data_IF_687135423993
#
_entry.id   IF_687135423993
#
_cell.length_a   1.000
_cell.length_b   1.000
_cell.length_c   1.000
_cell.angle_alpha   90.00
_cell.angle_beta   90.00
_cell.angle_gamma   90.00
#
_symmetry.space_group_name_H-M   'P 1'
#
loop_
_entity.id
_entity.type
_entity.pdbx_description
1 polymer ?
#
# COMPACT_ATOMS: atom_id res chain seq x y z
N UNK A 1 23.72 40.88 -6.71
CA UNK A 1 23.83 39.74 -6.53
C UNK A 1 23.22 38.96 -5.27
N UNK A 2 22.83 37.04 -5.74
CA UNK A 2 22.14 36.62 -4.58
C UNK A 2 22.88 36.06 -4.14
N UNK A 3 23.17 35.82 -2.20
CA UNK A 3 23.80 35.25 -1.70
C UNK A 3 23.68 34.06 -1.43
N UNK A 4 24.20 32.77 -1.94
CA UNK A 4 23.98 31.63 -1.81
C UNK A 4 24.63 31.39 -0.19
N UNK A 5 23.82 30.69 0.93
CA UNK A 5 23.57 30.06 2.03
C UNK A 5 23.78 28.65 2.14
N UNK A 6 24.06 27.91 3.11
CA UNK A 6 23.86 26.62 3.29
C UNK A 6 22.78 26.37 3.62
N UNK A 7 22.26 25.22 3.83
CA UNK A 7 21.16 24.37 4.17
C UNK A 7 20.87 24.45 6.00
N UNK A 8 21.74 24.83 6.48
CA UNK A 8 21.83 24.66 8.00
C UNK A 8 21.31 25.97 8.55
N UNK A 9 21.80 27.02 7.81
CA UNK A 9 21.75 28.63 7.86
C UNK A 9 20.59 28.56 7.48
N UNK A 10 20.11 28.39 6.26
CA UNK A 10 18.35 28.58 5.72
C UNK A 10 17.53 28.44 6.55
N UNK A 11 17.82 26.72 7.27
CA UNK A 11 17.06 25.99 8.57
C UNK A 11 17.09 26.74 9.52
N UNK A 12 18.06 27.01 10.41
CA UNK A 12 17.76 28.15 11.15
C UNK A 12 17.32 29.92 11.00
N UNK A 13 17.29 30.24 9.96
CA UNK A 13 16.55 31.36 9.52
C UNK A 13 14.86 31.46 9.54
N UNK A 14 15.03 30.28 9.02
CA UNK A 14 13.01 29.99 9.22
C UNK A 14 12.82 29.74 10.84
N UNK A 15 13.84 28.73 11.04
CA UNK A 15 12.99 28.51 12.24
C UNK A 15 12.94 30.02 13.41
N UNK A 16 13.61 30.77 12.86
CA UNK A 16 13.62 32.29 13.40
C UNK A 16 12.79 33.30 13.15
N UNK A 17 11.64 32.60 12.27
CA UNK A 17 10.40 33.59 12.01
C UNK A 17 10.71 34.41 10.65
N UNK A 18 12.24 33.94 9.67
CA UNK A 18 12.10 34.53 8.67
C UNK A 18 10.99 33.48 7.24
N UNK A 19 10.31 34.72 6.65
CA UNK A 19 9.73 33.92 5.62
C UNK A 19 10.63 33.42 4.13
N UNK A 20 10.30 31.90 4.15
CA UNK A 20 11.09 31.42 3.07
C UNK A 20 10.27 30.99 2.15
N UNK A 21 10.80 30.57 0.76
CA UNK A 21 9.97 30.58 -0.39
C UNK A 21 10.32 29.76 -1.02
N UNK A 22 10.02 28.41 -1.26
CA UNK A 22 10.56 27.38 -2.19
C UNK A 22 10.10 27.45 -3.88
N UNK A 23 11.11 27.66 -4.48
CA UNK A 23 11.05 27.71 -5.98
C UNK A 23 11.63 26.66 -6.71
N UNK A 24 10.41 25.87 -7.10
CA UNK A 24 10.96 24.90 -7.87
C UNK A 24 11.09 24.91 -9.51
N UNK A 25 12.11 25.16 -10.49
CA UNK A 25 12.27 25.24 -11.75
C UNK A 25 12.27 23.54 -12.20
N UNK A 26 11.18 23.17 -13.22
CA UNK A 26 10.88 22.19 -13.76
C UNK A 26 11.83 22.81 -15.26
N UNK A 27 12.76 22.53 -16.16
CA UNK A 27 13.01 22.39 -17.23
C UNK A 27 11.94 21.35 -17.65
N UNK A 28 11.07 22.09 -18.96
CA UNK A 28 9.99 21.97 -19.71
C UNK A 28 10.42 21.01 -20.97
N UNK A 29 11.72 21.86 -21.10
CA UNK A 29 12.72 20.85 -22.44
C UNK A 29 13.09 19.60 -22.02
N UNK A 30 13.17 19.35 -21.14
CA UNK A 30 14.14 17.74 -20.32
C UNK A 30 12.87 16.77 -20.29
N UNK A 31 12.70 16.07 -20.80
CA UNK A 31 11.68 15.18 -20.66
C UNK A 31 12.38 14.34 -19.42
N UNK A 32 11.63 14.30 -18.25
CA UNK A 32 11.96 13.27 -17.07
C UNK A 32 12.86 12.05 -17.36
N UNK A 33 13.61 11.32 -17.87
CA UNK A 33 14.33 10.17 -18.01
C UNK A 33 13.61 9.48 -17.70
N UNK A 34 13.10 8.61 -18.96
CA UNK A 34 12.05 7.31 -18.49
C UNK A 34 12.68 6.75 -17.84
N UNK A 35 11.79 6.09 -16.69
CA UNK A 35 12.95 4.83 -15.59
C UNK A 35 13.50 3.71 -15.95
N UNK A 36 12.91 3.60 -17.35
CA UNK A 36 13.57 2.36 -18.86
C UNK A 36 15.19 2.86 -19.09
N UNK A 37 15.58 3.96 -18.74
CA UNK A 37 16.34 4.91 -18.97
C UNK A 37 18.43 4.42 -17.95
N UNK A 38 17.79 4.06 -16.71
CA UNK A 38 18.28 3.64 -15.59
C UNK A 38 18.51 2.31 -15.86
N UNK A 39 20.27 2.08 -16.01
CA UNK A 39 20.50 0.65 -16.15
C UNK A 39 20.36 -0.32 -15.59
N UNK A 40 19.98 0.00 -13.70
CA UNK A 40 19.97 -0.68 -13.37
C UNK A 40 18.03 -1.52 -13.45
N UNK A 41 17.72 -0.63 -13.83
CA UNK A 41 16.14 -0.95 -13.85
C UNK A 41 16.01 -1.65 -15.23
N UNK A 42 16.41 -1.02 -16.16
CA UNK A 42 16.42 -1.96 -17.27
C UNK A 42 17.35 -3.53 -17.03
N UNK A 43 18.05 -3.59 -16.26
CA UNK A 43 18.60 -5.00 -16.11
C UNK A 43 17.76 -5.53 -15.25
N UNK A 44 17.16 -5.07 -14.18
CA UNK A 44 16.20 -6.01 -13.53
C UNK A 44 14.63 -5.33 -13.54
N UNK A 45 13.98 -5.27 -14.90
CA UNK A 45 13.16 -5.38 -15.20
C UNK A 45 11.52 -5.92 -14.60
N UNK A 46 12.21 -7.12 -13.82
CA UNK A 46 10.86 -8.17 -13.40
C UNK A 46 10.69 -7.58 -12.30
N UNK A 47 11.87 -6.45 -11.63
CA UNK A 47 11.77 -6.08 -9.76
C UNK A 47 10.97 -5.00 -9.99
N UNK A 48 10.89 -4.15 -11.24
CA UNK A 48 10.23 -2.95 -11.36
C UNK A 48 8.89 -3.14 -12.46
N UNK A 49 7.46 -3.72 -12.42
CA UNK A 49 6.91 -3.62 -13.28
C UNK A 49 5.73 -2.70 -12.93
N UNK A 50 5.46 -2.19 -14.47
CA UNK A 50 4.68 -1.50 -14.90
C UNK A 50 3.36 -1.35 -13.66
N UNK A 51 2.86 -2.69 -13.53
CA UNK A 51 1.60 -3.38 -13.15
C UNK A 51 2.19 -4.73 -12.43
N UNK A 52 1.84 -5.15 -11.48
CA UNK A 52 2.24 -6.66 -10.42
C UNK A 52 0.87 -7.01 -11.08
N UNK A 53 1.89 -8.48 -12.02
CA UNK A 53 0.77 -9.76 -12.53
C UNK A 53 0.77 -10.76 -11.74
N UNK A 54 -0.85 -10.77 -10.58
CA UNK A 54 -1.15 -11.42 -10.01
C UNK A 54 -0.54 -11.82 -8.45
N UNK A 55 -0.75 -12.70 -7.83
CA UNK A 55 -0.67 -13.13 -6.26
C UNK A 55 0.91 -13.36 -6.02
N UNK A 56 1.49 -12.91 -5.38
CA UNK A 56 2.80 -13.10 -5.24
C UNK A 56 3.48 -14.52 -5.26
N UNK A 57 4.89 -14.58 -5.20
CA UNK A 57 5.64 -16.20 -5.65
C UNK A 57 5.53 -16.86 -4.33
N UNK A 58 5.43 -18.20 -4.02
CA UNK A 58 5.29 -18.90 -3.36
C UNK A 58 6.22 -18.80 -2.05
N UNK A 59 6.75 -18.47 -1.13
CA UNK A 59 7.74 -18.43 -0.43
C UNK A 59 7.57 -19.06 0.98
N UNK A 60 9.20 -18.88 1.53
CA UNK A 60 8.69 -20.05 3.06
C UNK A 60 8.28 -19.62 3.83
N UNK A 61 8.17 -18.14 3.83
CA UNK A 61 7.28 -16.83 5.04
C UNK A 61 5.78 -17.00 4.56
N UNK A 62 4.85 -17.33 5.49
CA UNK A 62 4.09 -16.63 5.50
C UNK A 62 3.46 -15.63 6.56
N UNK A 63 2.52 -14.77 6.36
CA UNK A 63 2.60 -14.13 7.31
C UNK A 63 1.27 -14.53 8.18
N UNK A 64 1.35 -14.82 9.40
CA UNK A 64 0.16 -15.56 10.52
C UNK A 64 -0.74 -13.68 10.98
N UNK A 65 -1.57 -14.04 11.71
CA UNK A 65 -2.10 -12.86 12.48
C UNK A 65 -2.65 -13.66 13.75
N UNK A 66 -1.78 -13.58 14.28
CA UNK A 66 -1.47 -13.94 15.80
C UNK A 66 -2.76 -13.08 16.55
N UNK A 67 -3.52 -13.50 17.51
CA UNK A 67 -4.97 -13.03 18.66
C UNK A 67 -4.38 -13.27 19.46
N UNK A 68 -4.69 -12.71 20.92
CA UNK A 68 -4.53 -12.56 21.95
C UNK A 68 -5.63 -13.54 22.68
N UNK A 69 -5.18 -14.98 23.43
CA UNK A 69 -6.54 -15.80 23.95
C UNK A 69 -7.08 -15.06 24.29
N UNK A 70 -8.65 -15.48 23.82
CA UNK A 70 -9.95 -15.24 24.01
C UNK A 70 -10.03 -14.04 22.99
N UNK A 71 -9.59 -13.35 22.68
CA UNK A 71 -10.15 -12.61 21.39
C UNK A 71 -11.21 -12.96 20.67
N UNK A 72 -12.58 -12.69 20.76
CA UNK A 72 -13.76 -13.01 19.53
C UNK A 72 -13.43 -12.20 18.38
N UNK A 73 -14.32 -12.73 17.74
CA UNK A 73 -13.86 -12.10 15.82
C UNK A 73 -14.79 -10.74 16.34
N UNK A 74 -14.58 -9.68 15.43
CA UNK A 74 -14.74 -8.61 15.45
C UNK A 74 -15.78 -8.23 14.18
N UNK A 75 -16.90 -8.04 14.29
CA UNK A 75 -17.30 -7.36 12.58
C UNK A 75 -18.47 -6.00 12.93
N UNK A 76 -17.30 -4.90 12.02
CA UNK A 76 -17.86 -3.70 12.15
C UNK A 76 -18.30 -3.35 10.96
N UNK A 77 -19.69 -2.69 10.95
CA UNK A 77 -20.96 -2.31 9.99
C UNK A 77 -19.81 -1.51 9.15
N UNK A 78 -20.20 -1.68 7.38
CA UNK A 78 -19.57 -0.56 6.59
C UNK A 78 -19.91 0.45 6.71
N UNK A 79 -19.44 1.86 6.27
CA UNK A 79 -19.19 3.01 6.81
C UNK A 79 -19.95 3.29 5.32
N UNK A 80 -21.35 4.52 5.98
CA UNK A 80 -22.31 5.30 5.09
C UNK A 80 -21.31 5.99 3.92
N UNK A 81 -21.29 5.89 2.80
CA UNK A 81 -20.48 6.37 1.55
C UNK A 81 -21.65 7.03 0.55
N UNK A 82 -21.05 8.36 0.26
CA UNK A 82 -21.61 9.17 -0.74
C UNK A 82 -21.91 7.89 -2.57
N UNK A 83 -22.40 8.52 -3.09
CA UNK A 83 -22.66 7.24 -4.20
C UNK A 83 -21.21 7.56 -5.13
N UNK A 84 -21.01 8.66 -5.71
CA UNK A 84 -19.92 9.09 -6.71
C UNK A 84 -18.58 8.35 -5.49
N UNK A 85 -18.16 8.16 -4.07
CA UNK A 85 -17.56 7.23 -3.43
C UNK A 85 -18.04 5.42 -3.25
N UNK A 86 -19.01 5.18 -3.35
CA UNK A 86 -19.08 4.15 -3.90
C UNK A 86 -18.76 3.27 -5.22
N UNK A 87 -19.17 4.28 -6.06
CA UNK A 87 -18.53 3.70 -7.78
C UNK A 87 -17.07 3.64 -8.00
N UNK A 88 -16.71 4.59 -7.40
CA UNK A 88 -15.14 4.27 -7.04
C UNK A 88 -14.35 3.29 -6.45
N UNK A 89 -15.20 3.08 -5.30
CA UNK A 89 -14.58 1.94 -4.68
C UNK A 89 -15.19 0.86 -5.01
N UNK A 90 -16.12 0.47 -5.80
CA UNK A 90 -16.71 -0.58 -6.78
C UNK A 90 -15.71 -1.07 -7.88
N UNK A 91 -15.26 -0.07 -7.91
CA UNK A 91 -14.04 -0.08 -9.87
C UNK A 91 -12.62 -0.80 -8.42
N UNK A 92 -12.26 -0.01 -7.61
CA UNK A 92 -10.83 -0.57 -7.04
C UNK A 92 -11.20 -2.25 -6.62
N UNK A 93 -12.72 -2.78 -6.14
CA UNK A 93 -12.55 -3.70 -5.94
C UNK A 93 -12.69 -4.73 -6.96
N UNK A 94 -13.02 -4.59 -7.55
CA UNK A 94 -13.54 -5.27 -9.30
C UNK A 94 -12.20 -5.26 -9.88
N UNK A 95 -11.03 -4.37 -9.52
CA UNK A 95 -9.54 -4.50 -10.14
C UNK A 95 -9.19 -5.45 -8.83
N UNK A 96 -9.03 -5.37 -7.66
CA UNK A 96 -8.86 -6.49 -6.73
C UNK A 96 -9.23 -7.75 -7.44
N UNK A 97 -10.50 -8.11 -7.42
CA UNK A 97 -10.82 -9.30 -8.39
C UNK A 97 -9.63 -10.17 -9.08
N UNK A 98 -9.56 -8.81 -9.87
CA UNK A 98 -9.07 -9.30 -11.50
C UNK A 98 -7.56 -9.43 -11.24
N UNK A 99 -7.20 -9.11 -10.60
CA UNK A 99 -5.99 -9.62 -9.59
C UNK A 99 -5.99 -10.63 -8.73
N UNK A 100 -6.77 -11.33 -8.48
CA UNK A 100 -6.98 -12.09 -7.65
C UNK A 100 -6.59 -11.59 -6.24
N UNK A 101 -5.91 -10.85 -5.29
CA UNK A 101 -5.69 -10.23 -3.98
C UNK A 101 -7.20 -10.20 -3.17
N UNK A 102 -7.83 -10.36 -3.47
CA UNK A 102 -9.15 -10.37 -2.80
C UNK A 102 -10.02 -11.53 -3.34
N UNK A 103 -11.40 -12.46 -2.47
CA UNK A 103 -12.11 -13.55 -2.64
C UNK A 103 -13.49 -13.10 -2.22
N UNK A 104 -14.46 -13.57 -2.89
CA UNK A 104 -15.34 -13.67 -1.70
C UNK A 104 -15.28 -14.30 -0.49
N UNK A 105 -15.94 -14.38 0.30
CA UNK A 105 -15.83 -15.25 1.37
C UNK A 105 -16.69 -14.92 2.64
N UNK A 106 -17.68 -16.26 3.62
CA UNK A 106 -17.79 -15.96 4.30
C UNK A 106 -16.96 -16.25 5.56
N UNK A 107 -17.08 -15.25 6.83
CA UNK A 107 -16.18 -15.14 8.09
C UNK A 107 -17.24 -14.39 9.03
N UNK A 108 -16.52 -14.52 10.37
CA UNK A 108 -17.50 -13.93 11.48
C UNK A 108 -16.61 -12.33 11.60
N UNK A 109 -15.41 -12.22 11.18
CA UNK A 109 -14.66 -11.19 11.02
C UNK A 109 -15.02 -10.32 10.20
N UNK A 110 -14.89 -8.94 10.25
CA UNK A 110 -15.31 -8.33 9.41
C UNK A 110 -15.22 -6.61 9.53
N UNK A 111 -14.06 -5.84 9.06
CA UNK A 111 -13.70 -4.50 9.14
C UNK A 111 -14.38 -3.60 8.45
N UNK A 112 -14.66 -2.24 7.95
CA UNK A 112 -15.18 -1.91 7.69
C UNK A 112 -14.55 -1.36 6.33
N UNK A 113 -14.72 -0.96 5.05
CA UNK A 113 -13.61 -0.47 4.04
C UNK A 113 -12.84 0.43 4.40
N UNK A 114 -11.92 -0.14 4.04
CA UNK A 114 -10.32 0.97 4.05
C UNK A 114 -10.69 1.61 2.74
N UNK A 115 -10.48 2.80 2.61
CA UNK A 115 -10.89 4.04 1.47
C UNK A 115 -9.55 4.50 0.81
N UNK A 116 -8.33 3.73 0.78
CA UNK A 116 -7.12 3.86 0.36
C UNK A 116 -6.13 2.65 0.16
N UNK A 117 -6.03 1.92 -0.46
CA UNK A 117 -5.00 0.85 -0.94
C UNK A 117 -4.54 1.34 -1.41
N UNK A 118 -3.06 1.99 -1.56
CA UNK A 118 -2.07 2.06 -1.89
C UNK A 118 -1.68 1.05 -2.79
N UNK A 119 -1.86 0.78 -4.16
CA UNK A 119 -1.54 -0.32 -4.83
C UNK A 119 -0.41 -0.31 -5.18
N UNK A 120 0.83 0.72 -5.32
CA UNK A 120 2.21 0.72 -5.39
C UNK A 120 3.02 -0.57 -4.73
N UNK A 121 3.93 -1.13 -5.42
CA UNK A 121 4.70 -2.37 -5.19
C UNK A 121 4.86 -2.84 -4.11
N UNK A 122 5.21 -2.11 -3.10
CA UNK A 122 5.80 -3.00 -2.21
C UNK A 122 5.91 -3.61 -1.17
N UNK A 123 3.77 -3.84 -0.43
CA UNK A 123 3.46 -4.35 0.42
C UNK A 123 2.39 -5.23 -0.34
N UNK A 124 3.19 -6.13 -1.53
CA UNK A 124 1.92 -7.33 -2.50
C UNK A 124 2.90 -8.72 -1.93
N UNK A 125 4.07 -8.34 -1.28
CA UNK A 125 5.19 -10.17 -1.53
C UNK A 125 4.84 -11.08 -0.53
N UNK A 126 3.96 -10.73 0.96
CA UNK A 126 4.01 -11.31 1.94
C UNK A 126 2.05 -12.19 1.34
N UNK A 127 2.10 -13.47 1.24
CA UNK A 127 1.04 -14.15 1.48
C UNK A 127 0.33 -14.40 2.99
N UNK A 128 -0.71 -14.07 3.21
CA UNK A 128 -1.28 -14.36 4.52
C UNK A 128 -1.63 -16.39 4.63
N UNK A 129 -1.02 -16.78 5.80
CA UNK A 129 -1.53 -17.96 5.78
C UNK A 129 -3.07 -18.93 5.28
N UNK A 130 -3.22 -19.53 4.44
CA UNK A 130 -5.06 -19.71 4.48
C UNK A 130 -6.04 -19.66 5.46
N UNK A 131 -5.11 -19.92 7.00
CA UNK A 131 -6.29 -19.95 8.64
C UNK A 131 -6.30 -19.32 8.38
N UNK A 132 -5.69 -17.86 8.35
CA UNK A 132 -5.63 -16.42 8.84
C UNK A 132 -6.50 -15.55 7.93
N UNK A 133 -6.50 -16.02 6.36
CA UNK A 133 -7.27 -15.07 5.07
C UNK A 133 -8.93 -14.68 6.17
N UNK A 134 -9.35 -15.54 6.49
CA UNK A 134 -10.69 -15.55 6.83
C UNK A 134 -10.61 -13.72 8.30
N UNK A 135 -9.23 -13.71 8.78
CA UNK A 135 -9.54 -12.45 9.98
C UNK A 135 -9.07 -11.27 9.31
N UNK A 136 -8.54 -11.30 7.73
CA UNK A 136 -8.99 -9.73 6.91
C UNK A 136 -10.19 -9.88 6.42
N UNK A 137 -11.18 -10.61 6.47
CA UNK A 137 -12.37 -10.45 6.46
C UNK A 137 -12.98 -8.81 6.01
N UNK A 138 -12.90 -8.10 5.06
CA UNK A 138 -13.87 -6.89 5.54
C UNK A 138 -15.46 -6.58 4.63
N UNK A 139 -16.48 -5.76 4.71
CA UNK A 139 -17.59 -5.55 4.33
C UNK A 139 -18.14 -4.51 3.48
N UNK A 140 -18.60 -4.73 2.38
CA UNK A 140 -19.16 -3.63 1.90
C UNK A 140 -20.38 -3.98 1.25
N UNK A 141 -20.69 -4.45 0.03
CA UNK A 141 -22.04 -4.92 -0.32
C UNK A 141 -22.21 -6.44 -0.55
N UNK A 142 -21.08 -6.99 0.01
CA UNK A 142 -20.87 -8.27 0.33
C UNK A 142 -19.51 -8.38 1.14
N UNK A 143 -19.41 -9.68 1.73
CA UNK A 143 -17.99 -10.13 2.68
C UNK A 143 -16.77 -10.57 1.86
N UNK A 144 -15.36 -9.82 1.98
CA UNK A 144 -14.22 -10.11 0.88
C UNK A 144 -13.18 -10.38 1.86
N UNK A 145 -12.46 -11.33 1.38
CA UNK A 145 -10.86 -11.29 2.29
C UNK A 145 -10.06 -11.49 1.43
N UNK A 146 -8.80 -11.15 2.10
CA UNK A 146 -7.82 -10.45 1.69
C UNK A 146 -6.49 -11.76 1.30
N UNK A 147 -6.04 -11.96 0.36
CA UNK A 147 -4.71 -13.10 0.44
C UNK A 147 -3.37 -12.22 1.06
N UNK A 148 -3.40 -10.76 0.96
CA UNK A 148 -2.33 -10.04 1.11
C UNK A 148 -2.13 -9.28 2.33
N UNK A 149 -0.84 -9.14 3.32
CA UNK A 149 -1.30 -8.58 4.39
C UNK A 149 -1.43 -7.08 4.49
N UNK A 150 -1.84 -6.72 3.49
CA UNK A 150 -1.92 -4.78 3.35
C UNK A 150 -2.55 -3.92 4.58
N UNK A 151 -1.66 -3.13 5.11
CA UNK A 151 -2.31 -2.58 6.20
C UNK A 151 -2.25 -3.05 7.65
N UNK A 152 -1.93 -4.59 8.06
CA UNK A 152 -2.06 -5.25 8.86
C UNK A 152 -1.07 -4.60 9.67
N UNK A 153 -1.03 -4.62 11.00
CA UNK A 153 -0.18 -4.65 12.13
C UNK A 153 1.09 -6.04 11.88
N UNK A 154 2.48 -5.28 12.24
CA UNK A 154 3.84 -6.30 12.08
C UNK A 154 4.15 -6.76 10.54
N UNK A 155 3.40 -6.37 9.16
CA UNK A 155 3.58 -6.58 8.38
C UNK A 155 5.09 -6.20 7.40
N UNK A 156 5.73 -4.81 8.03
CA UNK A 156 6.83 -4.36 7.91
C UNK A 156 8.01 -5.23 8.81
N UNK A 157 7.89 -5.18 9.84
CA UNK A 157 8.69 -6.36 10.37
C UNK A 157 8.69 -7.90 9.73
N UNK A 158 7.56 -8.63 9.16
CA UNK A 158 7.66 -9.71 8.82
C UNK A 158 8.50 -9.96 6.89
N UNK A 159 7.75 -8.41 6.66
CA UNK A 159 8.47 -8.22 5.10
C UNK A 159 10.46 -7.99 5.53
N UNK A 160 10.90 -7.49 6.61
CA UNK A 160 12.35 -7.12 7.27
C UNK A 160 12.46 -9.06 7.47
N UNK A 161 11.96 -9.79 7.69
CA UNK A 161 12.46 -10.87 7.93
C UNK A 161 12.78 -11.63 6.66
N UNK A 162 11.79 -11.22 5.90
CA UNK A 162 11.69 -11.67 4.40
C UNK A 162 13.25 -11.52 3.70
N UNK A 163 13.62 -10.06 3.66
CA UNK A 163 14.45 -9.73 3.08
C UNK A 163 16.18 -9.76 4.07
N UNK A 164 16.19 -10.83 4.77
CA UNK A 164 17.49 -11.18 5.39
C UNK A 164 17.49 -12.42 5.55
#
# INVERSE_FOLDING_TARGET
QAKIISYIRASKLVKQGCLAYLAHIKDVEIETPIIESIPVVSEFREVFPNDLSGMPPDRDIDFCIDLEPGMRPISIPPYRMAPAKLRELKAQIQELLDKRFIRPGSSQWGASVFSKIDLRSGYHHLKIRPEDVPKTTFRTRGTMSFWLSFGLTNVPAAFMILMN
#
